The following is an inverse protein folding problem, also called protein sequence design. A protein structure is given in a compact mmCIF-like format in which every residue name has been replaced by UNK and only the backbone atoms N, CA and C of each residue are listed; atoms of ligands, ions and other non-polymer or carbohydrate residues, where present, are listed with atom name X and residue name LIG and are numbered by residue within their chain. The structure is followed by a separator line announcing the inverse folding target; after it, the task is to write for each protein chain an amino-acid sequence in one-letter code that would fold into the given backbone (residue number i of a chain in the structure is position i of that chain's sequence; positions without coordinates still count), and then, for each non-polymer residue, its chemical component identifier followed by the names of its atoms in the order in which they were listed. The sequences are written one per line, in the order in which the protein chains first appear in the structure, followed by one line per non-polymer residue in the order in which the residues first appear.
data_IF_373023268530
#
_entry.id   IF_373023268530
#
_cell.length_a   1.000
_cell.length_b   1.000
_cell.length_c   1.000
_cell.angle_alpha   90.00
_cell.angle_beta   90.00
_cell.angle_gamma   90.00
#
_symmetry.space_group_name_H-M   'P 1'
#
loop_
_entity.id
_entity.type
_entity.pdbx_description
1 polymer ?
#
# COMPACT_ATOMS: atom_id res chain seq x y z
N UNK A 1 9.84 2.80 -8.91
CA UNK A 1 9.50 2.58 -7.36
C UNK A 1 10.62 1.78 -6.64
N UNK A 2 11.09 1.53 -5.58
CA UNK A 2 11.92 1.12 -4.79
C UNK A 2 11.52 0.48 -3.49
N UNK A 3 11.61 -0.65 -3.02
CA UNK A 3 11.49 -0.76 -1.25
C UNK A 3 12.52 -1.95 -0.58
N UNK A 4 13.33 -1.29 0.17
CA UNK A 4 14.64 -1.99 0.91
C UNK A 4 13.89 -2.48 2.00
N UNK A 5 13.78 -3.53 2.14
CA UNK A 5 13.74 -4.83 3.20
C UNK A 5 14.88 -4.55 4.48
N UNK A 6 14.92 -3.62 5.13
CA UNK A 6 16.30 -3.60 6.34
C UNK A 6 15.96 -4.35 6.94
N UNK A 7 14.56 -4.78 7.34
CA UNK A 7 14.45 -6.38 8.53
C UNK A 7 14.72 -7.47 8.04
N UNK A 8 15.28 -7.81 6.40
CA UNK A 8 15.90 -8.79 6.43
C UNK A 8 16.64 -8.85 5.56
N UNK A 9 17.69 -7.45 6.17
CA UNK A 9 19.45 -6.97 5.95
C UNK A 9 19.85 -8.05 6.80
N UNK A 10 21.07 -8.95 5.97
CA UNK A 10 22.10 -9.85 6.91
C UNK A 10 22.96 -9.23 8.06
N UNK A 11 22.91 -7.84 7.85
CA UNK A 11 24.03 -6.90 8.62
C UNK A 11 23.64 -5.41 8.34
N UNK A 12 23.11 -4.83 9.39
CA UNK A 12 23.30 -3.13 9.33
C UNK A 12 24.47 -3.27 10.77
N UNK A 13 24.53 -1.79 10.48
CA UNK A 13 25.25 -1.33 11.63
C UNK A 13 24.27 -1.05 13.00
N UNK A 14 24.57 -1.38 13.89
CA UNK A 14 23.37 -0.68 15.33
C UNK A 14 23.26 0.19 15.18
N UNK A 15 21.68 0.37 15.37
CA UNK A 15 21.48 1.60 15.54
C UNK A 15 21.26 2.26 14.16
N UNK A 16 21.58 1.48 13.27
CA UNK A 16 21.35 2.56 11.83
C UNK A 16 19.68 2.52 11.45
N UNK A 17 18.87 3.71 11.01
CA UNK A 17 17.59 3.69 11.19
C UNK A 17 17.55 4.17 9.73
N UNK A 18 17.32 3.95 8.51
CA UNK A 18 16.61 4.43 7.31
C UNK A 18 15.48 5.01 7.75
N UNK A 19 14.74 5.85 6.99
CA UNK A 19 12.86 6.74 7.29
C UNK A 19 12.50 6.86 5.99
N UNK A 20 11.15 6.65 5.61
CA UNK A 20 11.03 7.66 4.56
C UNK A 20 11.09 6.83 2.63
N UNK A 21 11.70 7.72 2.03
CA UNK A 21 11.99 7.59 1.08
C UNK A 21 13.37 6.48 0.93
N UNK A 22 14.07 7.10 2.08
CA UNK A 22 15.19 6.25 1.94
C UNK A 22 14.91 4.54 2.37
N UNK A 23 13.75 4.09 2.77
CA UNK A 23 12.93 3.12 2.74
C UNK A 23 12.17 2.60 1.58
N UNK A 24 11.82 2.89 1.52
CA UNK A 24 10.56 2.86 0.41
C UNK A 24 10.05 4.46 -0.50
N UNK A 25 9.93 3.57 -1.80
CA UNK A 25 9.86 4.98 -2.58
C UNK A 25 8.68 4.30 -3.67
N UNK A 26 7.26 5.05 -3.37
CA UNK A 26 6.30 4.84 -3.61
C UNK A 26 5.64 5.66 -4.91
N UNK A 27 4.50 5.06 -5.90
CA UNK A 27 4.32 6.06 -7.33
C UNK A 27 3.79 7.16 -6.24
N UNK A 28 3.91 8.16 -6.48
CA UNK A 28 3.36 9.64 -6.01
C UNK A 28 1.98 10.07 -6.37
N UNK A 29 1.37 9.04 -7.29
CA UNK A 29 -0.15 9.02 -8.11
C UNK A 29 -0.77 8.76 -7.04
N UNK A 30 -0.50 8.09 -6.58
CA UNK A 30 -1.48 7.12 -4.69
C UNK A 30 -1.16 8.23 -3.57
N UNK A 31 -0.30 9.27 -3.06
CA UNK A 31 -0.36 10.37 -2.36
C UNK A 31 0.06 9.97 -1.07
N UNK A 32 0.62 8.74 -1.28
CA UNK A 32 0.90 8.02 0.44
C UNK A 32 2.31 8.22 0.79
N UNK A 33 2.72 8.65 -0.11
CA UNK A 33 4.77 9.32 0.80
C UNK A 33 4.59 10.00 2.31
N UNK A 34 3.77 10.97 2.49
CA UNK A 34 3.66 11.95 3.43
C UNK A 34 3.36 11.06 4.20
N UNK A 35 2.15 10.56 4.39
CA UNK A 35 1.94 9.40 5.49
C UNK A 35 2.73 8.15 5.61
N UNK A 36 3.12 7.82 5.10
CA UNK A 36 4.04 6.65 5.19
C UNK A 36 5.14 6.96 5.66
N UNK A 37 5.53 8.02 5.35
CA UNK A 37 6.60 8.94 6.10
C UNK A 37 6.34 9.25 7.83
N UNK A 38 5.17 9.88 7.80
CA UNK A 38 4.68 10.17 9.11
C UNK A 38 4.31 8.91 9.81
N UNK A 39 4.00 7.47 9.73
CA UNK A 39 3.74 6.37 10.02
C UNK A 39 5.59 6.27 10.80
N UNK A 40 6.00 6.38 9.98
CA UNK A 40 7.56 5.97 10.23
C UNK A 40 8.19 6.92 11.55
N UNK A 41 7.67 7.90 11.08
CA UNK A 41 8.22 8.79 12.65
C UNK A 41 7.34 8.54 13.78
N UNK A 42 5.56 8.03 13.58
CA UNK A 42 5.35 7.29 14.49
C UNK A 42 5.86 6.06 15.58
N UNK A 43 6.42 5.45 14.30
CA UNK A 43 7.44 3.97 14.76
C UNK A 43 8.79 4.56 15.57
N UNK A 44 9.43 5.39 14.84
CA UNK A 44 10.37 5.53 15.64
C UNK A 44 9.82 6.54 17.14
N UNK A 45 9.67 6.91 17.06
CA UNK A 45 8.95 8.09 18.64
C UNK A 45 8.85 7.21 19.63
N UNK A 46 7.89 6.17 19.41
CA UNK A 46 7.95 4.78 20.12
C UNK A 46 8.60 3.49 20.45
N UNK A 47 9.44 3.54 18.95
CA UNK A 47 10.90 2.73 19.90
C UNK A 47 12.00 3.31 20.49
N UNK A 48 11.56 4.73 20.27
CA UNK A 48 13.06 5.12 20.73
C UNK A 48 12.26 6.04 22.64
N UNK A 49 10.92 6.09 22.77
CA UNK A 49 10.33 6.18 24.20
C UNK A 49 10.43 4.89 25.09
N UNK A 50 10.07 3.32 24.03
CA UNK A 50 9.89 2.31 25.03
C UNK A 50 11.63 1.93 25.17
N UNK A 51 12.82 2.78 24.73
CA UNK A 51 14.18 1.91 24.61
C UNK A 51 14.75 3.12 25.76
N UNK A 52 13.99 4.43 26.22
CA UNK A 52 14.88 5.08 26.93
C UNK A 52 15.35 4.74 28.47
N UNK A 53 15.18 4.37 29.11
CA UNK A 53 15.90 3.56 30.06
C UNK A 53 17.03 2.97 30.25
N UNK A 54 16.87 1.89 28.73
CA UNK A 54 18.23 0.92 28.62
C UNK A 54 19.36 1.55 28.24
N UNK A 55 20.54 1.18 28.48
CA UNK A 55 21.84 1.67 27.85
C UNK A 55 22.04 1.81 26.45
N UNK A 56 22.77 2.57 25.48
CA UNK A 56 22.58 2.27 24.48
C UNK A 56 23.93 1.30 24.03
N UNK A 57 24.49 1.06 24.96
CA UNK A 57 25.25 -0.26 24.48
C UNK A 57 24.37 -1.57 24.15
N UNK A 58 22.84 -1.69 24.82
CA UNK A 58 22.24 -3.03 25.21
C UNK A 58 21.24 -3.14 24.10
N UNK A 59 21.01 -1.83 23.04
CA UNK A 59 19.66 -1.39 22.28
C UNK A 59 20.16 -1.93 20.98
N UNK A 60 18.82 -2.44 20.61
CA UNK A 60 18.84 -2.22 18.88
C UNK A 60 17.87 -1.67 18.59
N UNK A 61 18.09 -0.40 18.46
CA UNK A 61 16.74 0.17 17.92
C UNK A 61 16.64 0.23 16.33
N UNK A 62 17.27 -0.05 15.79
CA UNK A 62 17.26 -0.25 14.48
C UNK A 62 16.52 -1.60 13.94
N UNK A 63 16.87 -2.55 14.55
CA UNK A 63 16.10 -3.89 14.51
C UNK A 63 14.37 -3.88 15.12
N UNK A 64 14.40 -3.28 16.04
CA UNK A 64 13.05 -2.90 17.14
C UNK A 64 12.18 -1.97 16.06
N UNK A 65 12.39 -0.89 14.83
CA UNK A 65 12.30 0.43 14.49
C UNK A 65 11.23 -1.07 13.30
N UNK A 66 12.48 -1.38 12.60
CA UNK A 66 12.56 -2.15 11.29
C UNK A 66 11.00 -3.22 11.25
N UNK A 67 11.28 -4.14 12.54
CA UNK A 67 10.86 -5.26 12.95
C UNK A 67 8.93 -4.71 12.93
N UNK A 68 8.80 -3.54 13.79
CA UNK A 68 7.72 -3.62 14.12
C UNK A 68 6.89 -2.37 12.79
N UNK A 69 7.97 -1.84 11.85
CA UNK A 69 7.59 -1.16 10.89
C UNK A 69 6.83 -2.00 9.49
N UNK A 70 7.72 -3.56 9.61
CA UNK A 70 7.61 -3.98 8.21
C UNK A 70 6.05 -4.08 7.85
N UNK A 71 5.22 -4.68 8.78
CA UNK A 71 3.85 -5.13 7.93
C UNK A 71 3.20 -4.31 7.55
N UNK A 72 3.49 -2.83 7.67
CA UNK A 72 3.04 -1.83 7.31
C UNK A 72 3.32 -1.35 6.15
N UNK A 73 4.49 -1.35 5.97
CA UNK A 73 5.49 -0.86 4.66
C UNK A 73 4.92 -2.00 3.61
N UNK A 74 4.85 -3.51 4.09
CA UNK A 74 4.49 -4.31 2.99
C UNK A 74 3.07 -4.29 2.57
N UNK A 75 2.27 -4.26 3.36
CA UNK A 75 0.75 -3.62 3.01
C UNK A 75 0.76 -2.31 1.97
N UNK A 76 1.40 -1.50 1.86
CA UNK A 76 1.31 0.19 1.32
C UNK A 76 1.84 -0.67 0.32
N UNK A 77 3.53 -1.42 -0.09
CA UNK A 77 4.10 -1.78 -0.79
C UNK A 77 3.41 -2.89 -1.96
N UNK A 78 2.81 -3.55 -1.17
CA UNK A 78 1.95 -4.73 -2.20
C UNK A 78 0.67 -4.27 -3.05
N UNK A 79 0.06 -3.12 -1.95
CA UNK A 79 -0.83 -2.48 -2.50
C UNK A 79 -0.95 -1.18 -3.84
N UNK A 80 0.22 -0.58 -3.39
CA UNK A 80 0.82 0.74 -4.66
C UNK A 80 0.84 -0.47 -5.68
N UNK A 81 2.08 -1.68 -5.99
CA UNK A 81 2.84 -1.67 -7.59
C UNK A 81 1.76 -2.57 -7.71
N UNK A 82 0.86 -3.59 -6.65
CA UNK A 82 0.05 -4.11 -7.81
C UNK A 82 -0.84 -3.23 -8.96
N UNK A 83 -1.23 -2.20 -8.47
CA UNK A 83 -2.09 -1.56 -9.46
C UNK A 83 -1.03 -0.87 -10.71
N UNK A 84 0.20 -0.48 -10.32
CA UNK A 84 1.37 0.07 -11.24
C UNK A 84 1.56 -1.14 -12.30
N UNK A 85 1.37 -2.20 -11.76
CA UNK A 85 1.80 -3.31 -12.58
C UNK A 85 0.57 -3.88 -13.69
N UNK A 86 -0.15 -3.39 -13.75
CA UNK A 86 -1.57 -3.41 -14.96
C UNK A 86 -1.11 -2.11 -15.93
N UNK A 87 0.12 -1.73 -16.34
CA UNK A 87 0.41 -0.24 -16.91
C UNK A 87 1.37 -1.25 -17.94
N UNK A 88 1.48 -1.32 -19.11
CA UNK A 88 2.30 -1.74 -19.85
C UNK A 88 3.45 -1.42 -20.12
N UNK A 89 3.61 0.08 -19.38
CA UNK A 89 4.89 0.55 -19.42
C UNK A 89 5.80 0.77 -17.97
N UNK A 90 5.27 -0.11 -16.86
CA UNK A 90 5.68 -0.25 -15.88
C UNK A 90 7.07 -1.03 -16.03
N UNK A 91 8.10 -0.39 -14.97
CA UNK A 91 9.08 -1.47 -14.61
C UNK A 91 9.12 -2.13 -13.93
N UNK A 92 8.80 -3.55 -13.69
CA UNK A 92 8.76 -4.37 -12.27
C UNK A 92 10.17 -4.04 -11.33
N UNK A 93 9.74 -4.37 -9.99
CA UNK A 93 11.06 -4.15 -9.33
C UNK A 93 11.67 -5.55 -9.18
N UNK A 94 13.28 -5.45 -9.15
CA UNK A 94 14.07 -6.32 -9.08
C UNK A 94 13.50 -8.12 -8.98
N UNK A 95 14.16 -8.85 -9.59
CA UNK A 95 13.18 -10.30 -9.76
C UNK A 95 11.57 -11.05 -9.60
N UNK A 96 10.86 -9.26 -10.46
CA UNK A 96 9.31 -9.49 -10.55
C UNK A 96 9.09 -8.92 -11.90
N UNK A 97 8.07 -9.89 -12.83
CA UNK A 97 7.62 -9.34 -13.81
C UNK A 97 6.40 -8.71 -13.71
N UNK A 98 5.06 -8.12 -14.99
CA UNK A 98 4.23 -7.70 -15.22
C UNK A 98 3.17 -8.86 -14.53
N UNK A 99 3.87 -10.05 -14.57
CA UNK A 99 2.28 -11.04 -14.33
C UNK A 99 2.82 -11.07 -12.97
N UNK A 100 3.65 -11.20 -12.42
CA UNK A 100 3.56 -11.29 -10.42
C UNK A 100 2.29 -10.94 -10.01
N UNK A 101 1.92 -9.33 -10.23
CA UNK A 101 1.04 -9.25 -9.26
C UNK A 101 -0.27 -9.38 -10.12
N UNK A 102 -0.61 -9.95 -10.81
CA UNK A 102 -2.06 -9.87 -11.87
C UNK A 102 -3.00 -10.17 -11.47
N UNK A 103 -2.94 -11.01 -10.56
CA UNK A 103 -4.40 -11.45 -9.88
C UNK A 103 -4.68 -10.31 -8.72
N UNK A 104 -3.60 -9.74 -7.86
CA UNK A 104 -3.72 -8.58 -7.38
C UNK A 104 -4.19 -7.29 -8.07
N UNK A 105 -3.69 -7.24 -8.86
CA UNK A 105 -4.08 -6.28 -9.87
C UNK A 105 -5.42 -5.39 -10.72
N UNK A 106 -5.92 -7.26 -10.82
CA UNK A 106 -7.41 -7.35 -11.35
C UNK A 106 -8.55 -7.49 -9.56
N UNK A 107 -7.90 -7.79 -8.72
CA UNK A 107 -8.71 -7.25 -7.49
C UNK A 107 -9.10 -5.82 -7.06
N UNK A 108 -7.47 -4.90 -7.82
CA UNK A 108 -7.32 -3.33 -7.41
C UNK A 108 -8.75 -3.32 -8.22
N UNK A 109 -8.40 -3.36 -9.18
CA UNK A 109 -9.42 -3.02 -10.28
C UNK A 109 -10.64 -2.83 -10.32
N UNK A 110 -11.23 -3.80 -10.16
CA UNK A 110 -12.22 -4.55 -9.15
C UNK A 110 -12.87 -3.57 -7.94
N UNK A 111 -12.20 -3.39 -6.95
CA UNK A 111 -12.01 -2.30 -5.92
C UNK A 111 -12.15 -0.84 -6.38
N UNK A 112 -11.69 -0.73 -6.90
CA UNK A 112 -11.70 0.86 -7.98
C UNK A 112 -13.04 0.97 -8.99
N UNK A 113 -13.33 -0.06 -9.33
CA UNK A 113 -14.43 0.18 -10.00
C UNK A 113 -15.99 -0.04 -8.93
N UNK A 114 -15.63 -1.00 -8.21
CA UNK A 114 -16.70 -0.79 -7.02
C UNK A 114 -17.03 1.10 -6.79
N UNK A 115 -15.98 1.42 -6.16
CA UNK A 115 -16.01 2.54 -5.75
C UNK A 115 -16.47 3.62 -6.95
N UNK A 116 -16.49 3.69 -8.04
CA UNK A 116 -16.85 4.40 -9.05
C UNK A 116 -17.86 3.88 -9.60
N UNK A 117 -18.74 2.67 -9.46
CA UNK A 117 -19.92 2.41 -9.45
C UNK A 117 -21.03 2.29 -8.57
N UNK A 118 -20.86 2.32 -7.22
CA UNK A 118 -21.44 2.13 -5.97
C UNK A 118 -21.38 3.16 -5.36
N UNK A 119 -22.23 4.13 -5.04
CA UNK A 119 -21.99 5.14 -4.42
C UNK A 119 -22.48 4.48 -2.86
N UNK A 120 -21.76 4.29 -1.98
CA UNK A 120 -21.72 3.47 -0.70
C UNK A 120 -20.67 3.89 0.17
N UNK A 121 -21.10 5.18 1.00
CA UNK A 121 -20.25 5.61 2.49
C UNK A 121 -19.65 4.71 3.58
N UNK A 122 -20.02 3.26 3.14
CA UNK A 122 -19.18 2.56 4.26
C UNK A 122 -17.77 2.02 3.73
N UNK A 123 -17.99 1.46 1.79
CA UNK A 123 -17.07 1.53 0.87
C UNK A 123 -16.10 2.00 0.67
N UNK A 124 -16.39 3.70 0.47
CA UNK A 124 -15.39 4.69 0.70
C UNK A 124 -15.11 4.92 1.95
N UNK A 125 -15.69 4.97 3.08
CA UNK A 125 -15.06 5.06 4.27
C UNK A 125 -14.19 4.08 4.53
N UNK A 126 -14.06 2.72 4.16
CA UNK A 126 -13.19 1.51 4.68
C UNK A 126 -11.73 1.64 3.37
N UNK A 127 -12.38 2.07 2.49
CA UNK A 127 -10.76 2.62 1.44
C UNK A 127 -10.25 3.90 1.53
N UNK A 128 -10.91 5.19 2.32
CA UNK A 128 -10.13 6.21 3.15
C UNK A 128 -9.13 5.35 3.84
N UNK A 129 -9.98 4.85 5.12
CA UNK A 129 -9.22 4.44 6.34
C UNK A 129 -8.16 3.47 6.07
N UNK A 130 -8.12 2.58 5.04
CA UNK A 130 -7.07 1.75 4.94
C UNK A 130 -5.49 2.81 3.86
N UNK A 131 -6.00 3.57 3.11
CA UNK A 131 -5.24 4.25 2.38
C UNK A 131 -4.56 5.19 3.49
N UNK A 132 -5.47 5.94 4.37
CA UNK A 132 -5.03 6.64 5.28
C UNK A 132 -4.16 6.00 6.55
N UNK A 133 -3.54 4.61 6.92
CA UNK A 133 -3.14 3.64 7.37
C UNK A 133 -4.06 3.71 8.71
N UNK A 134 -5.34 3.76 8.46
CA UNK A 134 -6.04 3.58 9.52
C UNK A 134 -6.88 2.03 10.00
N UNK A 135 -6.49 1.29 8.97
CA UNK A 135 -7.24 0.11 8.89
C UNK A 135 -5.92 -0.80 7.95
N UNK A 136 -6.29 -2.05 8.59
CA UNK A 136 -5.52 -3.21 7.78
C UNK A 136 -6.16 -3.41 6.47
N UNK A 137 -5.30 -3.52 5.23
CA UNK A 137 -5.95 -4.29 4.17
C UNK A 137 -6.91 -4.93 3.45
N UNK A 138 -7.11 -6.19 4.89
CA UNK A 138 -7.90 -6.78 4.54
C UNK A 138 -9.28 -6.76 4.95
N UNK A 139 -9.42 -5.42 5.57
CA UNK A 139 -11.29 -4.77 5.51
C UNK A 139 -11.40 -4.94 4.18
N UNK A 140 -11.22 -4.85 3.34
CA UNK A 140 -11.59 -5.36 1.67
C UNK A 140 -12.33 -6.44 1.58
N UNK A 141 -11.83 -7.61 2.35
CA UNK A 141 -11.84 -8.94 2.65
C UNK A 141 -13.32 -9.19 3.17
N UNK A 142 -13.44 -8.07 3.79
CA UNK A 142 -15.04 -8.39 4.73
C UNK A 142 -16.88 -9.16 3.53
N UNK A 143 -17.29 -9.61 4.46
CA UNK A 143 -17.92 -10.59 3.84
C UNK A 143 -19.26 -9.63 2.78
N UNK A 144 -19.50 -8.42 3.25
CA UNK A 144 -20.42 -7.52 2.45
C UNK A 144 -19.44 -6.77 1.17
N UNK A 145 -18.22 -6.59 1.34
CA UNK A 145 -17.88 -6.19 0.38
C UNK A 145 -17.09 -7.00 -0.59
N UNK A 146 -17.07 -8.41 -0.05
CA UNK A 146 -16.77 -9.30 -1.28
C UNK A 146 -17.61 -9.42 -1.97
N UNK A 147 -19.69 -9.48 -1.32
CA UNK A 147 -19.91 -9.71 -1.77
C UNK A 147 -20.76 -8.82 -3.34
N UNK A 148 -20.17 -7.56 -2.78
CA UNK A 148 -20.07 -5.98 -3.38
C UNK A 148 -19.34 -6.56 -4.65
N UNK A 149 -17.99 -6.55 -4.27
CA UNK A 149 -16.81 -7.04 -5.35
C UNK A 149 -17.60 -7.70 -6.40
N UNK A 150 -18.37 -8.82 -6.06
CA UNK A 150 -18.89 -10.13 -6.66
C UNK A 150 -19.54 -9.52 -7.82
N UNK A 151 -20.68 -8.60 -7.56
CA UNK A 151 -22.00 -8.05 -7.59
C UNK A 151 -21.04 -7.26 -9.21
N UNK A 152 -20.18 -6.37 -8.92
CA UNK A 152 -19.16 -5.68 -10.04
C UNK A 152 -18.63 -6.63 -10.93
N UNK A 153 -18.18 -7.12 -10.39
CA UNK A 153 -17.24 -8.64 -11.67
C UNK A 153 -18.77 -9.75 -12.15
N UNK A 154 -19.43 -9.81 -12.02
CA UNK A 154 -20.34 -10.23 -12.56
C UNK A 154 -21.11 -9.52 -13.30
N UNK A 155 -21.37 -7.94 -13.27
CA UNK A 155 -22.03 -6.64 -14.26
C UNK A 155 -20.61 -6.83 -15.29
N UNK A 156 -19.77 -6.72 -14.78
CA UNK A 156 -18.32 -6.79 -16.04
C UNK A 156 -18.10 -7.52 -17.07
N UNK A 157 -18.91 -9.02 -16.67
CA UNK A 157 -18.91 -10.53 -17.04
C UNK A 157 -20.03 -9.90 -17.86
N UNK A 158 -20.81 -9.80 -17.52
CA UNK A 158 -22.06 -9.70 -18.59
C UNK A 158 -22.25 -8.58 -19.58
N UNK A 159 -21.27 -7.71 -19.45
CA UNK A 159 -21.20 -6.21 -20.03
C UNK A 159 -22.57 -5.77 -19.32
N UNK A 160 -23.07 -5.49 -18.32
CA UNK A 160 -24.22 -4.91 -17.81
C UNK A 160 -23.36 -3.75 -17.09
N UNK A 161 -23.25 -2.49 -17.49
CA UNK A 161 -23.07 -1.41 -16.58
C UNK A 161 -22.11 -0.24 -17.10
N UNK A 162 -22.10 0.81 -16.39
CA UNK A 162 -20.96 1.84 -17.05
C UNK A 162 -19.23 0.91 -16.67
N UNK A 163 -18.51 0.84 -17.65
CA UNK A 163 -16.87 -0.20 -17.73
C UNK A 163 -16.54 1.13 -17.33
N UNK A 164 -16.03 2.07 -16.51
CA UNK A 164 -15.07 3.40 -15.77
C UNK A 164 -14.16 2.48 -16.61
N UNK A 165 -13.54 3.19 -17.80
CA UNK A 165 -12.08 2.73 -18.51
C UNK A 165 -11.09 3.75 -17.70
N UNK A 166 -10.88 2.76 -16.70
CA UNK A 166 -9.95 3.14 -16.07
C UNK A 166 -8.20 4.16 -16.46
N UNK A 167 -8.14 3.62 -17.16
CA UNK A 167 -6.98 4.11 -18.08
C UNK A 167 -7.49 5.52 -18.63
N UNK A 168 -9.01 5.65 -18.53
CA UNK A 168 -9.28 7.57 -19.15
C UNK A 168 -9.41 8.31 -17.82
N UNK A 169 -9.73 7.26 -16.58
CA UNK A 169 -9.92 8.42 -15.40
C UNK A 169 -8.32 9.20 -15.40
N UNK A 170 -7.77 8.58 -15.44
CA UNK A 170 -6.54 9.19 -14.85
C UNK A 170 -5.92 10.09 -16.17
N UNK A 171 -6.48 10.53 -17.32
CA UNK A 171 -6.34 11.11 -18.16
C UNK A 171 -6.93 12.72 -18.35
N UNK A 172 -8.04 12.79 -16.61
CA UNK A 172 -8.49 13.83 -16.50
C UNK A 172 -7.68 14.39 -15.26
N UNK A 173 -7.30 13.96 -14.63
CA UNK A 173 -6.48 14.77 -13.93
C UNK A 173 -5.40 15.94 -14.28
N UNK A 174 -5.07 15.19 -15.68
CA UNK A 174 -3.97 16.01 -16.31
C UNK A 174 -4.64 17.97 -16.77
N UNK A 175 -5.18 17.93 -16.94
CA UNK A 175 -5.94 19.02 -16.98
C UNK A 175 -5.89 20.11 -15.75
N UNK A 176 -4.44 20.52 -14.90
CA UNK A 176 -4.77 21.38 -14.48
C UNK A 176 -3.54 22.48 -14.59
#
# INVERSE_FOLDING_TARGET
MSYIRYHDAPFLPRNFIAVGDAMMNTNPIFGQGCGKALIGAIVLDSTLRATATESFESKDIGENYFETHKEKLDEEWNGTKSIDYDFSTTIPASGETLATEAANAKLSDLVLQLCAEVDDAKVDATLWYIRSFLAPTTDVLSPIILAKIFVVWLKRVLGIGRIANIANAARHSRTF
#
